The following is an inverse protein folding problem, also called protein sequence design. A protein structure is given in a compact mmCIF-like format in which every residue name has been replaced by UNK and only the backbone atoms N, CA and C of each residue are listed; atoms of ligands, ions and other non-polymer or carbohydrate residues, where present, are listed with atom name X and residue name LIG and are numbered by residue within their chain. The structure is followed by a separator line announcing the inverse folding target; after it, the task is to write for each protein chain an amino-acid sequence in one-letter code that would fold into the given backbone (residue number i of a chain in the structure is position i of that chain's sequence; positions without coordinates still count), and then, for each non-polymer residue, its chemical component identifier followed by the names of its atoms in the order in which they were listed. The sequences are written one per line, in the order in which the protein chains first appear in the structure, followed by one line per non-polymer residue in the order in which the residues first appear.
data_IF_093710881108
#
_entry.id   IF_093710881108
#
_cell.length_a   1.000
_cell.length_b   1.000
_cell.length_c   1.000
_cell.angle_alpha   90.00
_cell.angle_beta   90.00
_cell.angle_gamma   90.00
#
_symmetry.space_group_name_H-M   'P 1'
#
loop_
_entity.id
_entity.type
_entity.pdbx_description
1 polymer ?
#
# COMPACT_ATOMS: atom_id res chain seq x y z
N UNK A 1 -31.69 22.01 -1.73
CA UNK A 1 -30.93 20.81 -2.28
C UNK A 1 -29.92 21.56 -3.44
N UNK A 2 -30.14 22.84 -4.16
CA UNK A 2 -29.09 23.30 -4.97
C UNK A 2 -27.86 23.62 -4.53
N UNK A 3 -28.30 24.69 -3.03
CA UNK A 3 -27.25 24.85 -2.85
C UNK A 3 -26.25 24.08 -2.49
N UNK A 4 -26.73 22.84 -1.95
CA UNK A 4 -25.43 21.64 -1.37
C UNK A 4 -24.81 21.14 -2.45
N UNK A 5 -25.34 21.15 -3.95
CA UNK A 5 -24.81 20.47 -4.90
C UNK A 5 -23.93 21.59 -5.71
N UNK A 6 -24.07 22.86 -5.48
CA UNK A 6 -23.08 23.46 -5.59
C UNK A 6 -22.01 23.90 -4.50
N UNK A 7 -21.97 23.52 -3.18
CA UNK A 7 -21.14 23.65 -2.58
C UNK A 7 -20.37 22.68 -2.95
N UNK A 8 -20.82 21.24 -2.95
CA UNK A 8 -20.47 20.20 -3.36
C UNK A 8 -19.58 20.68 -4.15
N UNK A 9 -19.71 21.00 -5.53
CA UNK A 9 -19.12 21.07 -6.95
C UNK A 9 -18.06 21.81 -6.96
N UNK A 10 -18.52 22.78 -5.18
CA UNK A 10 -17.21 23.95 -5.64
C UNK A 10 -16.37 23.73 -4.43
N UNK A 11 -16.75 22.84 -3.86
CA UNK A 11 -15.72 21.80 -2.96
C UNK A 11 -15.14 21.00 -4.19
N UNK A 12 -15.14 20.27 -5.49
CA UNK A 12 -14.58 19.45 -6.01
C UNK A 12 -14.01 20.21 -7.14
N UNK A 13 -14.71 21.35 -7.42
CA UNK A 13 -13.77 22.67 -8.47
C UNK A 13 -12.22 22.84 -8.33
N UNK A 14 -11.66 22.61 -7.32
CA UNK A 14 -10.04 21.75 -6.58
C UNK A 14 -9.58 21.16 -7.35
N UNK A 15 -9.27 20.60 -8.21
CA UNK A 15 -9.23 19.45 -8.80
C UNK A 15 -7.55 19.27 -8.80
N UNK A 16 -6.39 20.43 -8.25
CA UNK A 16 -5.08 20.05 -8.32
C UNK A 16 -4.58 19.52 -6.33
N UNK A 17 -5.41 19.00 -5.74
CA UNK A 17 -4.85 18.55 -4.51
C UNK A 17 -5.38 17.47 -4.41
N UNK A 18 -5.87 16.18 -5.45
CA UNK A 18 -5.75 14.97 -4.76
C UNK A 18 -3.64 14.55 -5.08
N UNK A 19 -3.46 14.47 -3.92
CA UNK A 19 -2.05 14.29 -3.56
C UNK A 19 -1.21 13.44 -5.00
N UNK A 20 -0.02 13.67 -4.87
CA UNK A 20 0.76 13.22 -5.82
C UNK A 20 1.17 11.71 -5.97
N UNK A 21 0.49 10.60 -4.93
CA UNK A 21 0.79 9.50 -4.51
C UNK A 21 -0.24 8.80 -4.54
N UNK A 22 -0.38 7.69 -4.87
CA UNK A 22 -1.38 6.66 -4.99
C UNK A 22 -2.01 6.78 -3.97
N UNK A 23 -1.65 6.38 -2.97
CA UNK A 23 -2.25 6.20 -1.56
C UNK A 23 -3.01 7.66 -1.09
N UNK A 24 -2.47 9.02 -1.46
CA UNK A 24 -3.14 10.36 -1.06
C UNK A 24 -4.55 9.84 -2.04
N UNK A 25 -4.41 10.04 -2.99
CA UNK A 25 -5.50 9.78 -3.85
C UNK A 25 -6.58 8.90 -3.23
N UNK A 26 -6.49 8.12 -3.26
CA UNK A 26 -7.29 6.75 -2.66
C UNK A 26 -7.53 7.48 -1.53
N UNK A 27 -7.57 7.65 -0.49
CA UNK A 27 -7.40 8.61 0.97
C UNK A 27 -8.30 9.56 0.21
N UNK A 28 -8.08 10.33 -0.51
CA UNK A 28 -9.35 11.64 -0.83
C UNK A 28 -10.06 11.02 -1.67
N UNK A 29 -10.16 9.82 -2.59
CA UNK A 29 -11.43 9.10 -2.48
C UNK A 29 -12.40 8.56 -1.90
N UNK A 30 -12.07 7.68 -0.95
CA UNK A 30 -12.50 7.18 0.16
C UNK A 30 -13.33 8.54 1.25
N UNK A 31 -13.00 9.59 1.42
CA UNK A 31 -12.94 10.67 2.03
C UNK A 31 -14.40 11.50 1.48
N UNK A 32 -14.03 11.79 0.60
CA UNK A 32 -15.63 12.24 -0.51
C UNK A 32 -16.43 10.81 -0.97
N UNK A 33 -16.42 9.96 -0.52
CA UNK A 33 -17.26 8.93 -1.06
C UNK A 33 -18.72 8.68 -0.01
N UNK A 34 -18.72 9.31 1.11
CA UNK A 34 -19.71 9.27 1.76
C UNK A 34 -20.84 10.53 1.76
N UNK A 35 -19.63 11.69 1.72
CA UNK A 35 -20.24 12.97 1.12
C UNK A 35 -21.28 12.68 -0.27
N UNK A 36 -21.14 12.00 -1.53
CA UNK A 36 -21.43 11.52 -2.49
C UNK A 36 -22.48 10.60 -2.47
N UNK A 37 -22.26 9.68 -1.75
CA UNK A 37 -23.39 8.37 -1.16
C UNK A 37 -24.65 9.66 -0.36
N UNK A 38 -24.17 9.93 0.25
CA UNK A 38 -25.24 11.04 1.36
C UNK A 38 -26.28 11.52 0.47
N UNK A 39 -25.79 12.71 -0.48
CA UNK A 39 -26.10 13.23 -1.63
C UNK A 39 -27.26 12.43 -2.70
N UNK A 40 -26.92 11.27 -3.01
CA UNK A 40 -27.28 10.36 -4.01
C UNK A 40 -28.63 10.10 -3.66
N UNK A 41 -28.87 9.41 -1.83
CA UNK A 41 -29.77 9.22 -0.67
C UNK A 41 -31.19 10.11 -0.67
N UNK A 42 -30.28 11.34 -0.72
CA UNK A 42 -31.01 12.75 -0.77
C UNK A 42 -31.97 12.81 -2.34
N UNK A 43 -30.98 12.73 -3.21
CA UNK A 43 -31.84 12.86 -4.25
C UNK A 43 -32.68 11.97 -4.69
N UNK A 44 -32.15 10.95 -4.50
CA UNK A 44 -33.02 9.55 -4.61
C UNK A 44 -34.81 9.57 -3.66
N UNK A 45 -34.70 9.88 -2.39
CA UNK A 45 -35.73 10.62 -1.47
C UNK A 45 -36.21 11.32 -2.37
N UNK A 46 -35.71 12.87 -2.49
CA UNK A 46 -36.45 13.76 -3.45
C UNK A 46 -37.03 13.41 -4.35
N UNK A 47 -36.87 12.71 -4.89
CA UNK A 47 -37.22 11.83 -6.40
C UNK A 47 -38.69 11.30 -5.95
N UNK A 48 -38.35 10.31 -5.08
CA UNK A 48 -39.87 9.02 -4.35
C UNK A 48 -40.77 9.80 -4.39
N UNK A 49 -40.45 10.99 -3.16
CA UNK A 49 -41.31 11.56 -2.36
C UNK A 49 -42.16 12.51 -3.47
N UNK A 50 -41.77 12.72 -4.72
CA UNK A 50 -42.49 13.82 -5.90
C UNK A 50 -43.18 12.92 -6.33
N UNK A 51 -42.34 11.85 -7.00
CA UNK A 51 -43.21 10.79 -7.41
C UNK A 51 -44.82 10.11 -6.72
N UNK A 52 -44.09 10.06 -5.60
CA UNK A 52 -45.43 9.70 -4.75
C UNK A 52 -46.78 10.73 -4.52
N UNK A 53 -46.06 12.05 -4.66
CA UNK A 53 -47.36 13.30 -4.61
C UNK A 53 -48.03 13.57 -5.82
N UNK A 54 -47.09 12.83 -6.89
CA UNK A 54 -47.62 13.45 -7.85
C UNK A 54 -48.59 12.00 -8.31
N UNK A 55 -48.40 10.92 -8.33
CA UNK A 55 -49.26 9.66 -8.26
C UNK A 55 -50.38 9.94 -7.70
N UNK A 56 -50.25 10.26 -6.35
CA UNK A 56 -51.56 10.54 -5.15
C UNK A 56 -52.28 11.89 -5.95
N UNK A 57 -52.32 12.94 -6.45
CA UNK A 57 -52.66 14.05 -7.30
C UNK A 57 -52.97 13.56 -8.02
N UNK A 58 -52.95 12.52 -9.00
CA UNK A 58 -53.44 11.91 -10.38
C UNK A 58 -54.85 11.19 -9.43
N UNK A 59 -54.42 9.94 -8.17
CA UNK A 59 -55.41 9.51 -7.63
C UNK A 59 -56.50 10.35 -7.23
N UNK A 60 -56.35 11.44 -6.24
CA UNK A 60 -57.56 12.69 -6.06
C UNK A 60 -58.02 13.02 -6.73
N UNK A 61 -57.40 13.11 -8.26
CA UNK A 61 -58.15 13.62 -9.65
C UNK A 61 -59.05 12.94 -9.97
N UNK A 62 -58.63 11.29 -10.14
CA UNK A 62 -59.39 10.36 -10.35
C UNK A 62 -60.92 10.44 -9.53
N UNK A 63 -60.65 10.44 -7.98
CA UNK A 63 -61.07 9.99 -7.19
C UNK A 63 -62.56 11.43 -6.78
N UNK A 64 -62.07 12.23 -7.37
CA UNK A 64 -62.98 13.48 -7.20
C UNK A 64 -63.87 13.67 -8.44
N UNK A 65 -63.90 12.86 -10.03
CA UNK A 65 -64.25 12.39 -10.69
C UNK A 65 -65.41 11.34 -10.42
N UNK A 66 -64.97 10.14 -9.85
CA UNK A 66 -66.09 9.47 -9.52
C UNK A 66 -66.95 9.67 -8.21
N UNK A 67 -66.95 10.90 -7.64
CA UNK A 67 -68.07 10.78 -6.34
C UNK A 67 -69.63 11.63 -6.48
N UNK A 68 -69.27 11.25 -8.09
CA UNK A 68 -70.79 11.93 -8.58
C UNK A 68 -71.29 10.50 -10.02
N UNK A 69 -71.73 9.42 -9.71
CA UNK A 69 -72.85 8.33 -9.33
C UNK A 69 -72.26 7.34 -8.93
N UNK A 70 -72.72 7.04 -8.21
CA UNK A 70 -74.01 5.89 -7.76
C UNK A 70 -73.56 4.45 -7.35
N UNK A 71 -73.22 3.90 -6.60
CA UNK A 71 -73.40 2.68 -5.72
C UNK A 71 -73.88 1.78 -6.82
N UNK A 72 -72.84 0.51 -6.73
CA UNK A 72 -73.59 -0.74 -6.88
C UNK A 72 -72.59 -1.83 -5.66
N UNK A 73 -72.37 -2.58 -4.88
CA UNK A 73 -71.88 -3.59 -4.21
C UNK A 73 -70.82 -4.47 -5.06
N UNK A 74 -69.43 -5.08 -4.83
CA UNK A 74 -69.60 -5.93 -3.87
C UNK A 74 -67.98 -6.68 -3.50
N UNK A 75 -67.90 -7.40 -2.04
CA UNK A 75 -66.96 -7.55 -1.57
C UNK A 75 -66.00 -8.78 -2.13
N UNK A 76 -64.99 -8.64 -1.96
CA UNK A 76 -63.70 -9.79 -1.94
C UNK A 76 -62.14 -9.34 -2.07
N UNK A 77 -61.60 -8.90 -0.86
CA UNK A 77 -60.66 -9.24 0.16
C UNK A 77 -59.22 -9.15 -0.37
N UNK A 78 -58.26 -9.49 0.91
CA UNK A 78 -56.86 -9.25 0.56
C UNK A 78 -56.14 -11.05 0.42
N UNK A 79 -55.50 -10.26 -0.44
CA UNK A 79 -53.60 -11.01 0.07
C UNK A 79 -52.89 -10.43 -0.84
N UNK A 80 -51.61 -9.71 -0.28
CA UNK A 80 -50.39 -10.05 0.12
C UNK A 80 -49.33 -10.96 -0.76
N UNK A 81 -47.99 -10.01 -0.77
CA UNK A 81 -47.35 -10.69 -0.78
C UNK A 81 -45.91 -11.07 -1.71
N UNK A 82 -45.00 -10.40 -2.41
CA UNK A 82 -43.93 -11.28 -2.93
C UNK A 82 -43.92 -11.50 -4.50
N UNK A 83 -42.69 -11.04 -4.49
CA UNK A 83 -41.69 -11.60 -5.71
C UNK A 83 -41.93 -12.37 -6.99
N UNK A 84 -42.24 -12.10 -8.25
CA UNK A 84 -41.02 -12.22 -9.09
C UNK A 84 -40.50 -12.19 -10.27
N UNK A 85 -39.72 -11.89 -11.57
CA UNK A 85 -39.66 -11.86 -12.45
C UNK A 85 -40.80 -12.70 -13.70
N UNK A 86 -41.25 -11.32 -14.82
CA UNK A 86 -41.78 -12.31 -16.16
C UNK A 86 -42.60 -11.28 -16.47
N UNK A 87 -42.31 -10.19 -17.12
CA UNK A 87 -42.87 -9.31 -17.91
C UNK A 87 -42.93 -10.25 -18.96
N UNK A 88 -44.38 -11.16 -19.11
CA UNK A 88 -44.98 -11.85 -20.34
C UNK A 88 -45.87 -10.83 -20.68
N UNK A 89 -45.61 -9.79 -21.52
CA UNK A 89 -46.62 -8.69 -22.07
C UNK A 89 -47.69 -9.21 -22.70
N UNK A 90 -48.58 -10.53 -22.56
CA UNK A 90 -49.38 -10.29 -23.48
C UNK A 90 -50.03 -9.30 -23.92
N UNK A 91 -49.56 -9.05 -24.80
CA UNK A 91 -50.32 -8.34 -25.68
C UNK A 91 -52.00 -8.81 -26.08
N UNK A 92 -53.14 -8.45 -25.21
CA UNK A 92 -54.19 -8.93 -25.36
C UNK A 92 -54.59 -8.14 -26.49
N UNK A 93 -54.84 -9.01 -27.54
CA UNK A 93 -55.74 -8.48 -28.76
C UNK A 93 -57.14 -9.20 -28.68
N UNK A 94 -57.44 -8.27 -27.79
CA UNK A 94 -58.85 -8.30 -27.55
C UNK A 94 -59.61 -7.98 -28.70
N UNK A 95 -59.76 -8.10 -29.84
CA UNK A 95 -60.54 -7.86 -30.98
C UNK A 95 -61.76 -8.37 -30.27
N UNK A 96 -62.50 -7.69 -29.69
CA UNK A 96 -63.92 -7.83 -29.71
C UNK A 96 -64.32 -8.09 -30.40
N UNK A 97 -64.87 -9.10 -31.13
CA UNK A 97 -65.83 -9.22 -32.70
C UNK A 97 -67.43 -9.07 -31.85
N UNK A 98 -67.66 -7.48 -32.08
CA UNK A 98 -68.81 -7.50 -31.99
C UNK A 98 -69.51 -7.85 -33.20
N UNK A 99 -70.34 -8.42 -33.69
CA UNK A 99 -70.71 -9.07 -35.05
C UNK A 99 -71.88 -7.95 -35.03
N UNK A 100 -71.51 -7.36 -35.64
CA UNK A 100 -72.47 -6.29 -36.33
C UNK A 100 -73.60 -6.83 -37.05
N UNK A 101 -74.95 -7.72 -36.45
CA UNK A 101 -75.96 -7.94 -36.88
C UNK A 101 -76.02 -6.47 -38.06
N UNK A 102 -75.90 -6.41 -38.86
CA UNK A 102 -76.47 -4.82 -39.83
C UNK A 102 -78.01 -5.31 -39.60
N UNK A 103 -78.79 -4.11 -39.26
CA UNK A 103 -80.17 -4.39 -38.96
C UNK A 103 -80.68 -3.70 -40.24
N UNK A 104 -81.09 -4.33 -41.18
CA UNK A 104 -81.89 -3.81 -42.29
C UNK A 104 -83.04 -3.70 -41.91
N UNK A 105 -83.11 -2.48 -42.34
CA UNK A 105 -84.39 -1.82 -41.75
C UNK A 105 -85.35 -2.25 -42.94
N UNK A 106 -85.85 -3.20 -43.04
CA UNK A 106 -87.03 -3.29 -44.10
C UNK A 106 -88.25 -2.26 -43.82
N UNK A 107 -88.03 -1.34 -45.01
CA UNK A 107 -89.33 -0.02 -44.74
C UNK A 107 -90.40 -0.79 -46.00
N UNK A 108 -91.63 -1.03 -45.23
CA UNK A 108 -92.32 -1.41 -46.44
C UNK A 108 -93.03 -0.29 -47.08
N UNK A 109 -92.97 -0.49 -48.24
CA UNK A 109 -93.63 0.51 -49.46
C UNK A 109 -94.81 1.00 -49.44
N UNK A 110 -94.94 2.54 -48.76
CA UNK A 110 -96.06 3.04 -49.36
C UNK A 110 -95.60 4.56 -48.90
N UNK A 111 -95.26 5.63 -49.92
CA UNK A 111 -95.45 6.71 -50.17
C UNK A 111 -95.23 7.74 -49.23
N UNK A 112 -94.32 8.53 -48.82
CA UNK A 112 -93.55 9.74 -48.89
C UNK A 112 -91.95 10.36 -48.99
N UNK A 113 -92.01 11.13 -50.12
CA UNK A 113 -91.22 11.62 -50.35
C UNK A 113 -89.84 12.23 -49.36
N UNK A 114 -90.19 12.02 -47.85
CA UNK A 114 -89.36 12.56 -46.83
C UNK A 114 -88.50 11.48 -46.59
N UNK A 115 -88.46 10.25 -46.41
CA UNK A 115 -88.08 9.21 -45.43
C UNK A 115 -86.17 8.52 -46.05
N UNK A 116 -86.77 8.88 -48.00
CA UNK A 116 -85.38 8.36 -48.71
C UNK A 116 -84.22 9.76 -48.39
N UNK A 117 -84.26 10.71 -48.34
CA UNK A 117 -83.36 11.60 -48.14
C UNK A 117 -82.97 11.65 -46.83
N UNK A 118 -83.85 10.84 -45.89
CA UNK A 118 -83.09 11.23 -43.96
C UNK A 118 -81.98 9.74 -44.33
N UNK A 119 -82.19 8.60 -44.71
CA UNK A 119 -81.44 7.70 -45.14
C UNK A 119 -80.28 8.00 -45.59
N UNK A 120 -80.34 8.43 -47.01
CA UNK A 120 -78.90 9.16 -47.69
C UNK A 120 -78.25 10.48 -46.99
N UNK A 121 -78.68 10.92 -46.39
CA UNK A 121 -78.11 12.01 -44.92
C UNK A 121 -77.62 11.00 -43.83
N UNK A 122 -77.99 10.03 -43.19
CA UNK A 122 -77.40 9.48 -42.27
C UNK A 122 -76.29 8.44 -42.76
N UNK A 123 -76.44 8.01 -44.11
CA UNK A 123 -74.91 7.13 -44.55
C UNK A 123 -73.74 8.44 -44.60
N UNK A 124 -73.92 9.60 -45.56
CA UNK A 124 -73.26 10.66 -45.94
C UNK A 124 -72.63 10.85 -44.47
N UNK A 125 -73.10 10.95 -43.38
CA UNK A 125 -72.92 11.29 -41.95
C UNK A 125 -72.37 10.24 -41.29
N UNK A 126 -72.44 9.10 -41.53
CA UNK A 126 -71.67 7.79 -40.83
C UNK A 126 -70.43 7.87 -41.95
N UNK A 127 -70.24 7.87 -43.46
CA UNK A 127 -69.57 8.02 -43.73
C UNK A 127 -68.55 9.06 -43.48
N UNK A 128 -68.57 10.36 -43.25
CA UNK A 128 -67.68 11.49 -42.91
C UNK A 128 -67.42 11.19 -41.45
N UNK A 129 -68.17 11.16 -40.26
CA UNK A 129 -67.70 10.55 -38.98
C UNK A 129 -66.33 8.94 -39.23
N UNK A 130 -66.94 8.15 -39.83
CA UNK A 130 -65.84 7.17 -40.45
C UNK A 130 -64.27 7.43 -40.67
N UNK A 131 -64.76 8.28 -41.61
CA UNK A 131 -63.47 8.92 -42.43
C UNK A 131 -62.53 10.12 -41.37
N UNK A 132 -63.45 11.02 -40.63
CA UNK A 132 -62.66 11.43 -39.32
C UNK A 132 -62.00 10.70 -37.82
N UNK A 133 -62.39 9.41 -37.88
CA UNK A 133 -62.45 8.57 -37.17
C UNK A 133 -60.54 8.48 -37.62
N UNK A 134 -60.73 7.59 -39.19
CA UNK A 134 -59.68 7.47 -39.86
C UNK A 134 -58.14 8.28 -39.94
N UNK A 135 -59.15 9.53 -40.08
CA UNK A 135 -57.47 10.57 -39.91
C UNK A 135 -57.12 10.22 -39.12
N UNK A 136 -57.92 10.52 -37.91
CA UNK A 136 -57.16 10.42 -36.34
C UNK A 136 -56.58 9.25 -36.31
N UNK A 137 -57.01 7.87 -36.39
CA UNK A 137 -56.34 7.07 -36.10
C UNK A 137 -54.81 7.14 -37.35
N UNK A 138 -54.93 7.61 -38.37
CA UNK A 138 -53.78 7.53 -39.11
C UNK A 138 -52.80 8.42 -38.26
N UNK A 139 -52.87 10.01 -37.73
CA UNK A 139 -52.42 10.68 -37.36
C UNK A 139 -51.20 10.26 -35.99
N UNK A 140 -52.42 9.42 -35.26
CA UNK A 140 -52.02 9.07 -34.01
C UNK A 140 -51.26 8.01 -34.03
N UNK A 141 -50.79 6.91 -35.48
CA UNK A 141 -50.38 6.02 -35.52
C UNK A 141 -48.90 6.49 -36.67
N UNK A 142 -48.97 7.94 -37.20
CA UNK A 142 -47.88 8.68 -37.84
C UNK A 142 -47.01 8.95 -36.47
N UNK A 143 -47.60 9.65 -35.62
CA UNK A 143 -46.63 10.37 -34.43
C UNK A 143 -46.38 8.96 -33.88
N UNK A 144 -46.58 7.71 -33.59
CA UNK A 144 -46.06 6.91 -32.84
C UNK A 144 -45.00 6.32 -33.64
N UNK A 145 -44.87 6.06 -35.00
CA UNK A 145 -43.92 6.22 -35.65
C UNK A 145 -42.87 6.76 -35.46
N UNK A 146 -43.30 8.23 -35.74
CA UNK A 146 -41.71 9.23 -35.53
C UNK A 146 -40.83 8.97 -34.11
N UNK A 147 -42.10 8.99 -33.25
CA UNK A 147 -41.26 8.37 -31.92
C UNK A 147 -40.80 7.32 -31.72
N UNK A 148 -41.22 6.20 -32.22
CA UNK A 148 -39.99 5.34 -32.29
C UNK A 148 -39.08 5.35 -33.62
N UNK A 149 -39.28 5.89 -34.35
CA UNK A 149 -37.63 6.22 -35.31
C UNK A 149 -37.09 6.63 -34.48
N UNK A 150 -37.43 7.66 -33.58
CA UNK A 150 -36.40 8.37 -33.30
C UNK A 150 -35.62 8.00 -31.78
N UNK A 151 -36.76 7.33 -31.13
CA UNK A 151 -36.28 6.35 -30.44
C UNK A 151 -35.03 5.48 -30.85
N UNK A 152 -35.04 4.67 -31.83
CA UNK A 152 -33.95 3.56 -32.53
C UNK A 152 -33.09 4.83 -32.97
N UNK A 153 -33.05 5.69 -33.56
CA UNK A 153 -31.75 6.28 -34.23
C UNK A 153 -31.22 6.95 -32.46
N UNK A 154 -31.62 7.65 -31.49
CA UNK A 154 -30.79 7.73 -30.57
C UNK A 154 -30.36 6.36 -29.65
N UNK A 155 -31.01 5.32 -29.50
CA UNK A 155 -30.08 3.85 -29.44
C UNK A 155 -29.25 3.68 -30.20
N UNK A 156 -29.43 3.35 -31.41
CA UNK A 156 -27.83 3.74 -32.22
C UNK A 156 -26.62 4.68 -32.00
N UNK A 157 -27.30 5.86 -32.03
CA UNK A 157 -26.28 7.00 -31.72
C UNK A 157 -25.33 6.52 -30.00
N UNK A 158 -25.99 5.85 -28.96
CA UNK A 158 -25.59 5.72 -27.56
C UNK A 158 -24.97 4.19 -28.18
N UNK A 159 -24.81 3.44 -28.92
CA UNK A 159 -24.11 2.11 -29.15
C UNK A 159 -23.18 1.92 -29.86
N UNK A 160 -23.10 3.55 -30.86
CA UNK A 160 -21.72 4.13 -31.23
C UNK A 160 -21.01 4.59 -30.40
N UNK A 161 -21.41 5.57 -29.62
CA UNK A 161 -20.86 6.21 -28.61
C UNK A 161 -19.98 4.99 -27.83
N UNK A 162 -20.91 4.30 -26.91
CA UNK A 162 -20.27 2.83 -26.03
C UNK A 162 -19.41 2.10 -26.75
N UNK A 163 -19.20 1.38 -28.41
CA UNK A 163 -18.38 1.10 -29.25
C UNK A 163 -17.35 2.01 -29.38
N UNK A 164 -17.00 3.04 -29.07
CA UNK A 164 -15.76 4.34 -29.16
C UNK A 164 -15.11 4.32 -27.82
N UNK A 165 -16.35 4.24 -26.75
CA UNK A 165 -15.24 4.02 -25.24
C UNK A 165 -14.65 2.86 -25.03
N UNK A 166 -15.58 1.60 -25.43
CA UNK A 166 -14.84 0.16 -25.37
C UNK A 166 -13.70 0.37 -26.23
N UNK A 167 -13.52 0.75 -27.38
CA UNK A 167 -12.65 0.70 -28.02
C UNK A 167 -11.02 2.11 -27.54
N UNK A 168 -11.09 2.65 -26.98
CA UNK A 168 -10.39 3.67 -26.36
C UNK A 168 -9.67 2.88 -25.05
N UNK A 169 -10.86 2.07 -24.20
CA UNK A 169 -10.54 1.75 -23.20
C UNK A 169 -9.69 0.07 -23.71
N UNK A 170 -9.84 -0.35 -24.40
CA UNK A 170 -9.33 -1.50 -24.78
C UNK A 170 -7.57 -0.97 -25.35
N UNK A 171 -7.64 0.26 -26.16
CA UNK A 171 -6.43 0.81 -26.47
C UNK A 171 -5.17 1.12 -25.30
N UNK A 172 -5.95 1.77 -24.24
CA UNK A 172 -5.49 2.23 -23.37
C UNK A 172 -4.83 0.97 -22.14
N UNK A 173 -5.84 -0.01 -22.10
CA UNK A 173 -5.33 -1.30 -21.90
C UNK A 173 -3.90 -1.84 -22.21
N UNK A 174 -4.17 -2.34 -23.49
CA UNK A 174 -2.86 -2.97 -24.46
C UNK A 174 -1.83 -1.65 -24.19
N UNK A 175 -1.65 -0.19 -23.99
CA UNK A 175 -0.58 0.73 -23.56
C UNK A 175 -0.04 0.67 -22.56
N UNK A 176 -0.68 0.26 -21.48
CA UNK A 176 -0.83 0.02 -20.04
C UNK A 176 -0.09 -1.39 -19.80
N UNK A 177 -0.25 -2.14 -20.71
CA UNK A 177 0.20 -3.74 -20.78
C UNK A 177 1.45 -3.35 -20.90
N UNK A 178 1.59 -3.10 -22.72
CA UNK A 178 3.31 -2.79 -22.59
C UNK A 178 4.53 -1.63 -21.57
N UNK A 179 3.60 -0.77 -20.57
CA UNK A 179 4.34 -0.06 -19.88
C UNK A 179 4.77 -0.67 -18.97
N UNK A 180 3.85 -1.35 -18.20
CA UNK A 180 4.21 -3.03 -17.01
C UNK A 180 4.80 -3.79 -17.78
N UNK A 181 4.91 -4.47 -19.09
CA UNK A 181 5.92 -5.25 -19.15
C UNK A 181 7.64 -4.33 -19.57
N UNK A 182 7.39 -3.44 -20.06
CA UNK A 182 9.12 -2.50 -19.98
C UNK A 182 9.17 -2.27 -18.34
N UNK A 183 8.84 -2.13 -17.46
CA UNK A 183 9.39 -1.77 -16.02
C UNK A 183 9.36 -3.01 -15.39
N UNK A 184 8.73 -4.02 -15.72
CA UNK A 184 8.74 -5.10 -14.85
C UNK A 184 10.33 -5.84 -15.67
N UNK A 185 10.76 -5.69 -16.88
CA UNK A 185 11.93 -6.09 -17.23
C UNK A 185 13.28 -5.20 -16.53
N UNK A 186 12.89 -3.85 -16.93
CA UNK A 186 14.05 -3.21 -15.57
C UNK A 186 14.32 -3.21 -14.41
N UNK A 187 12.91 -3.48 -14.09
CA UNK A 187 13.01 -4.17 -12.39
C UNK A 187 13.71 -5.41 -12.36
N UNK A 188 13.23 -6.55 -13.19
CA UNK A 188 14.17 -7.87 -13.50
C UNK A 188 16.01 -7.49 -13.52
N UNK A 189 16.22 -6.50 -13.80
CA UNK A 189 17.49 -5.86 -14.35
C UNK A 189 17.88 -5.35 -13.17
N UNK A 190 17.71 -4.16 -12.66
CA UNK A 190 18.16 -3.45 -11.56
C UNK A 190 17.90 -4.83 -9.98
N UNK A 191 17.29 -6.32 -10.17
CA UNK A 191 17.42 -6.65 -9.18
C UNK A 191 18.53 -7.45 -9.76
N UNK A 192 19.05 -7.82 -10.52
CA UNK A 192 20.21 -8.40 -10.70
C UNK A 192 21.17 -7.85 -10.45
N UNK A 193 21.28 -6.58 -10.96
CA UNK A 193 22.68 -5.55 -10.63
C UNK A 193 22.77 -5.39 -9.23
N UNK A 194 21.60 -4.91 -8.44
CA UNK A 194 21.42 -5.10 -7.00
C UNK A 194 21.98 -6.21 -6.36
N UNK A 195 22.30 -7.00 -6.60
CA UNK A 195 22.46 -9.03 -5.93
C UNK A 195 24.01 -9.03 -6.68
N UNK A 196 24.73 -8.41 -7.86
CA UNK A 196 25.71 -8.52 -8.10
C UNK A 196 26.94 -7.99 -7.53
N UNK A 197 26.30 -6.06 -7.29
CA UNK A 197 26.62 -5.09 -6.40
C UNK A 197 27.14 -5.77 -4.92
N UNK A 198 26.03 -6.23 -4.45
CA UNK A 198 26.25 -6.97 -3.09
C UNK A 198 26.95 -8.07 -2.94
N UNK A 199 27.05 -9.07 -3.65
CA UNK A 199 28.20 -9.61 -3.92
C UNK A 199 29.49 -9.33 -4.39
N UNK A 200 29.77 -7.81 -4.86
CA UNK A 200 31.05 -7.50 -5.16
C UNK A 200 31.63 -6.56 -3.65
N UNK A 201 30.45 -6.35 -3.01
CA UNK A 201 30.47 -5.73 -1.42
C UNK A 201 31.50 -6.63 -0.52
N UNK A 202 30.61 -7.55 -0.92
CA UNK A 202 30.83 -9.01 0.37
C UNK A 202 32.34 -9.97 -0.19
N UNK A 203 32.69 -9.59 -1.30
CA UNK A 203 34.08 -9.88 -1.38
C UNK A 203 34.74 -9.16 -1.01
N UNK A 204 35.14 -7.80 -1.37
CA UNK A 204 36.10 -6.58 -1.33
C UNK A 204 36.12 -7.19 0.23
N UNK A 205 34.98 -6.99 0.91
CA UNK A 205 35.23 -7.14 2.33
C UNK A 205 35.56 -8.00 3.20
N UNK A 206 35.51 -9.27 2.60
CA UNK A 206 36.10 -10.42 2.82
C UNK A 206 38.27 -10.55 2.26
N UNK A 207 38.12 -9.76 1.35
CA UNK A 207 39.20 -9.71 0.99
C UNK A 207 40.10 -8.63 1.86
N UNK A 208 39.22 -7.58 2.46
CA UNK A 208 40.11 -6.39 3.61
C UNK A 208 40.10 -7.35 4.69
N UNK A 209 39.48 -8.23 5.31
CA UNK A 209 39.70 -8.62 6.28
C UNK A 209 40.69 -9.70 6.38
N UNK A 210 40.77 -10.46 4.95
CA UNK A 210 42.39 -11.37 5.27
C UNK A 210 43.87 -10.13 5.04
N UNK A 211 43.46 -9.49 4.52
CA UNK A 211 44.68 -8.20 4.21
C UNK A 211 44.96 -7.74 5.77
N UNK A 212 44.22 -7.35 6.67
CA UNK A 212 44.39 -6.95 8.08
C UNK A 212 45.04 -8.14 8.47
N UNK A 213 44.52 -9.18 8.64
CA UNK A 213 44.83 -9.96 9.39
C UNK A 213 46.29 -11.15 8.97
N UNK A 214 46.36 -10.76 7.73
CA UNK A 214 48.20 -11.32 6.92
C UNK A 214 48.51 -9.96 7.53
N UNK A 215 48.62 -8.77 7.64
CA UNK A 215 49.39 -7.40 7.98
C UNK A 215 49.32 -7.97 9.63
N UNK A 216 48.73 -8.39 10.38
CA UNK A 216 48.50 -8.65 12.15
C UNK A 216 49.64 -9.70 11.96
N UNK A 217 49.73 -11.01 11.42
CA UNK A 217 50.46 -11.97 11.61
C UNK A 217 51.89 -11.62 10.88
N UNK A 218 52.32 -10.65 10.29
CA UNK A 218 53.75 -9.94 9.50
C UNK A 218 54.18 -9.78 10.72
N UNK A 219 53.51 -8.26 11.21
CA UNK A 219 53.65 -7.56 12.38
C UNK A 219 54.21 -8.64 13.91
N UNK A 220 53.45 -9.46 13.91
CA UNK A 220 53.95 -10.71 15.25
C UNK A 220 55.20 -11.33 14.99
N UNK A 221 55.37 -11.98 13.52
CA UNK A 221 56.57 -12.93 13.09
C UNK A 221 57.64 -11.86 13.11
N UNK A 222 57.64 -10.75 12.77
CA UNK A 222 58.79 -9.57 13.32
C UNK A 222 59.13 -8.95 14.83
N UNK A 223 58.23 -9.48 15.53
CA UNK A 223 58.50 -9.04 17.11
C UNK A 223 58.94 -10.33 17.57
N UNK A 224 58.42 -11.55 16.98
CA UNK A 224 59.30 -12.97 17.23
C UNK A 224 60.68 -12.87 16.87
N UNK A 225 61.06 -12.87 15.70
CA UNK A 225 62.49 -12.63 15.19
C UNK A 225 62.74 -11.83 16.34
N UNK A 226 62.71 -10.58 16.24
CA UNK A 226 63.04 -9.46 17.16
C UNK A 226 63.21 -10.69 18.79
N UNK A 227 62.13 -10.68 19.47
CA UNK A 227 63.01 -11.56 20.70
C UNK A 227 63.26 -12.55 20.47
N UNK A 228 63.73 -13.57 19.68
CA UNK A 228 64.12 -14.94 19.53
C UNK A 228 66.10 -14.13 19.22
N UNK A 229 66.23 -13.07 18.55
CA UNK A 229 67.46 -12.03 18.49
C UNK A 229 68.13 -11.96 20.05
N UNK A 230 66.96 -11.29 20.90
CA UNK A 230 67.57 -11.01 22.10
C UNK A 230 67.58 -12.03 23.29
N UNK A 231 67.06 -13.33 22.68
CA UNK A 231 66.86 -14.49 23.44
C UNK A 231 68.04 -15.36 23.39
N UNK A 232 68.63 -15.13 21.97
CA UNK A 232 70.18 -15.86 21.49
C UNK A 232 71.06 -15.01 21.81
N UNK A 233 71.12 -13.85 22.16
CA UNK A 233 71.93 -12.42 22.73
C UNK A 233 72.31 -12.77 24.07
N UNK A 234 71.24 -13.09 25.15
CA UNK A 234 71.38 -13.12 26.44
C UNK A 234 71.58 -14.84 26.86
N UNK A 235 71.61 -15.90 26.27
CA UNK A 235 71.95 -17.14 26.18
C UNK A 235 73.57 -16.70 25.75
N UNK A 236 74.18 -16.24 25.04
CA UNK A 236 75.16 -15.96 24.24
C UNK A 236 76.23 -15.83 25.44
N UNK A 237 75.97 -14.50 25.87
CA UNK A 237 75.99 -13.61 27.49
C UNK A 237 76.28 -14.40 28.60
N UNK A 238 75.00 -15.51 28.75
CA UNK A 238 75.04 -16.07 30.35
C UNK A 238 76.10 -17.04 30.06
N UNK A 239 76.19 -18.26 28.91
CA UNK A 239 77.52 -19.09 28.98
C UNK A 239 78.27 -18.03 28.91
N UNK A 240 79.00 -17.26 28.62
CA UNK A 240 80.38 -16.57 28.74
C UNK A 240 80.66 -16.16 30.42
N UNK A 241 78.93 -15.57 30.67
CA UNK A 241 79.29 -15.13 32.29
C UNK A 241 79.58 -16.73 32.98
N UNK A 242 78.97 -17.84 32.47
CA UNK A 242 79.09 -19.40 33.44
C UNK A 242 80.30 -19.64 33.45
N UNK A 243 80.74 -19.78 32.32
CA UNK A 243 82.25 -19.87 31.56
C UNK A 243 83.55 -19.48 32.59
N UNK A 244 83.03 -18.11 32.74
CA UNK A 244 83.75 -17.24 34.04
C UNK A 244 83.98 -17.66 35.42
N UNK A 245 83.01 -17.86 35.70
CA UNK A 245 82.58 -18.78 37.18
C UNK A 245 83.18 -19.93 37.26
N UNK A 246 82.95 -20.91 36.25
CA UNK A 246 83.70 -21.69 36.04
C UNK A 246 85.30 -22.13 36.14
N UNK A 247 86.16 -20.58 35.46
CA UNK A 247 87.44 -20.91 35.50
C UNK A 247 87.78 -20.31 36.99
N UNK A 248 87.17 -19.34 37.58
CA UNK A 248 87.37 -18.87 38.55
C UNK A 248 87.61 -19.98 39.90
N UNK A 249 86.27 -20.80 40.02
CA UNK A 249 86.09 -22.24 40.39
C UNK A 249 87.46 -23.01 40.30
N UNK A 250 87.32 -23.47 38.84
CA UNK A 250 88.96 -23.86 39.43
C UNK A 250 90.08 -23.45 39.67
N UNK A 251 90.37 -21.93 39.69
CA UNK A 251 91.68 -21.70 40.01
C UNK A 251 91.39 -21.17 41.68
N UNK A 252 90.59 -21.41 42.15
CA UNK A 252 90.05 -21.24 43.55
C UNK A 252 90.74 -22.79 44.08
N UNK A 253 90.22 -23.53 43.55
CA UNK A 253 90.08 -25.17 43.97
C UNK A 253 91.80 -25.73 43.83
N UNK A 254 92.28 -24.80 42.51
CA UNK A 254 93.94 -25.14 42.49
C UNK A 254 94.86 -23.88 43.50
N UNK A 255 93.99 -23.23 43.94
CA UNK A 255 95.26 -22.48 44.95
C UNK A 255 94.74 -23.02 46.58
N UNK A 256 93.66 -23.66 46.73
CA UNK A 256 93.17 -24.06 48.41
C UNK A 256 93.97 -25.52 48.02
N UNK A 257 94.57 -26.16 47.05
CA UNK A 257 94.89 -27.76 46.83
C UNK A 257 96.41 -27.26 47.18
N UNK A 258 96.94 -25.78 46.63
CA UNK A 258 98.39 -25.34 46.85
C UNK A 258 98.86 -25.25 48.32
N UNK A 259 97.53 -24.69 48.84
CA UNK A 259 97.54 -24.48 50.29
C UNK A 259 97.97 -25.99 51.42
N UNK A 260 97.50 -26.69 51.05
CA UNK A 260 97.25 -27.72 52.14
C UNK A 260 98.90 -28.62 51.92
N UNK A 261 99.33 -28.23 51.16
CA UNK A 261 101.38 -28.59 51.85
C UNK A 261 101.92 -28.01 52.42
N UNK A 262 102.11 -26.71 52.97
CA UNK A 262 102.79 -26.08 54.00
C UNK A 262 102.03 -25.76 54.97
N UNK A 263 102.33 -26.39 56.13
CA UNK A 263 101.90 -26.00 56.91
C UNK A 263 100.62 -25.77 58.48
N UNK A 264 100.60 -26.66 59.47
CA UNK A 264 99.18 -26.28 60.32
C UNK A 264 100.31 -24.84 61.10
N UNK A 265 99.46 -23.74 60.57
CA UNK A 265 98.97 -22.70 61.63
C UNK A 265 97.78 -21.80 60.91
N UNK A 266 96.73 -21.66 61.87
CA UNK A 266 95.48 -20.87 61.49
C UNK A 266 95.95 -19.46 61.14
N UNK A 267 94.98 -19.25 59.96
CA UNK A 267 95.09 -18.04 59.72
C UNK A 267 93.55 -17.54 58.74
N UNK A 268 93.09 -17.32 59.69
CA UNK A 268 91.34 -16.43 59.84
C UNK A 268 92.15 -15.86 57.90
N UNK A 269 90.96 -16.37 57.10
CA UNK A 269 90.36 -16.03 55.71
C UNK A 269 89.31 -15.28 55.82
N UNK A 270 89.19 -13.94 56.23
CA UNK A 270 87.84 -13.02 56.17
C UNK A 270 88.01 -11.89 55.15
N UNK A 271 88.17 -12.45 53.75
CA UNK A 271 87.60 -11.08 52.88
C UNK A 271 87.57 -12.17 51.69
N UNK A 272 86.17 -12.42 50.53
CA UNK A 272 86.16 -11.36 50.24
C UNK A 272 84.49 -11.41 49.42
N UNK A 273 83.27 -11.36 50.44
CA UNK A 273 82.46 -11.08 50.16
C UNK A 273 81.73 -10.10 51.00
N UNK A 274 82.13 -8.34 49.55
CA UNK A 274 81.47 -7.83 49.73
C UNK A 274 80.35 -7.88 48.47
N UNK A 275 79.25 -8.44 48.91
CA UNK A 275 77.91 -8.24 48.54
C UNK A 275 77.40 -6.88 48.47
N UNK A 276 78.22 -6.43 47.54
CA UNK A 276 77.70 -4.97 47.05
C UNK A 276 76.45 -5.00 46.95
N UNK A 277 75.56 -4.57 47.64
CA UNK A 277 73.74 -4.09 47.34
C UNK A 277 74.00 -2.82 46.79
N UNK A 278 73.66 -3.50 45.05
CA UNK A 278 73.30 -2.50 44.34
C UNK A 278 71.84 -2.20 45.04
N UNK A 279 71.95 -0.46 45.54
CA UNK A 279 70.46 -0.25 45.76
C UNK A 279 70.16 -0.05 44.39
N UNK A 280 68.60 0.08 44.22
CA UNK A 280 67.97 0.02 43.47
C UNK A 280 67.81 1.92 43.45
N UNK A 281 68.54 2.27 42.28
CA UNK A 281 68.02 4.02 42.42
C UNK A 281 66.47 3.44 41.22
N UNK A 282 65.26 4.07 42.30
CA UNK A 282 63.96 4.49 41.56
C UNK A 282 64.61 6.39 41.02
N UNK A 283 64.76 6.34 40.15
CA UNK A 283 64.51 7.75 39.74
C UNK A 283 63.27 8.50 39.98
N UNK A 284 63.04 8.92 41.02
CA UNK A 284 62.04 9.63 41.79
C UNK A 284 62.06 11.22 41.38
N UNK A 285 62.37 11.95 40.53
CA UNK A 285 62.86 13.06 40.32
C UNK A 285 61.47 13.99 40.18
N UNK A 286 61.17 14.69 41.47
CA UNK A 286 60.10 15.28 41.53
C UNK A 286 60.57 16.98 42.36
N UNK A 287 59.23 17.68 41.26
CA UNK A 287 59.60 19.07 42.13
C UNK A 287 60.36 20.34 41.79
N UNK A 288 59.34 20.64 40.65
CA UNK A 288 59.06 22.04 41.18
C UNK A 288 57.73 22.89 41.00
N UNK A 289 57.48 23.10 42.74
CA UNK A 289 55.97 23.71 42.58
C UNK A 289 55.92 24.94 41.99
N UNK A 290 54.63 25.37 41.96
CA UNK A 290 54.25 26.95 42.23
C UNK A 290 52.69 26.78 42.25
N UNK A 291 51.98 26.90 43.41
CA UNK A 291 51.32 27.36 43.75
C UNK A 291 49.45 28.29 42.67
N UNK A 292 48.69 26.95 43.08
CA UNK A 292 47.48 27.61 42.84
C UNK A 292 46.37 26.69 43.12
N UNK A 293 44.95 27.30 43.92
CA UNK A 293 44.37 26.58 44.80
C UNK A 293 43.56 25.54 43.73
N UNK A 294 42.68 24.21 44.08
CA UNK A 294 41.25 24.31 45.03
C UNK A 294 41.28 22.70 44.91
N UNK A 295 41.04 22.13 45.69
CA UNK A 295 39.68 21.23 46.74
C UNK A 295 39.83 20.00 46.00
N UNK A 296 40.05 19.08 46.78
CA UNK A 296 39.05 18.51 47.11
C UNK A 296 39.40 16.45 46.68
N UNK A 297 39.97 15.41 47.32
CA UNK A 297 39.94 14.10 47.42
C UNK A 297 38.64 13.64 46.55
N UNK A 298 39.61 12.83 45.53
CA UNK A 298 39.51 10.78 45.71
C UNK A 298 40.22 10.56 44.86
N UNK A 299 41.52 9.53 44.40
CA UNK A 299 42.39 8.80 43.79
C UNK A 299 41.49 7.52 43.50
N UNK A 300 41.72 7.27 42.32
CA UNK A 300 40.64 5.44 41.76
C UNK A 300 40.38 6.17 40.25
N UNK A 301 41.64 6.59 39.36
CA UNK A 301 41.12 6.17 38.10
C UNK A 301 42.62 5.02 37.33
N UNK A 302 42.17 3.93 36.88
CA UNK A 302 41.88 3.92 35.46
C UNK A 302 42.09 2.05 34.74
N UNK A 303 41.02 1.84 34.87
CA UNK A 303 40.93 0.77 34.34
C UNK A 303 39.51 0.54 33.77
N UNK A 304 39.47 0.08 32.51
CA UNK A 304 37.80 -0.42 32.21
C UNK A 304 37.08 0.42 31.53
N UNK A 305 37.66 1.44 30.66
CA UNK A 305 36.16 2.73 30.10
C UNK A 305 36.05 2.40 28.73
N UNK A 306 37.33 0.97 27.98
CA UNK A 306 36.60 0.97 26.93
C UNK A 306 35.77 -0.08 26.86
N UNK A 307 35.48 -0.90 27.97
CA UNK A 307 34.81 -2.41 27.76
C UNK A 307 33.36 -1.86 28.67
N UNK A 308 33.34 -0.98 28.92
CA UNK A 308 31.99 -0.55 29.63
C UNK A 308 30.82 0.58 28.44
N UNK A 309 31.90 0.63 27.42
CA UNK A 309 31.17 1.07 26.03
C UNK A 309 30.48 -0.06 24.87
N UNK A 310 31.58 -1.13 24.96
CA UNK A 310 31.02 -2.52 24.13
C UNK A 310 30.19 -3.09 24.77
N UNK A 311 29.65 -2.77 26.15
CA UNK A 311 28.47 -3.57 26.73
C UNK A 311 27.51 -2.63 26.75
N UNK A 312 27.34 -1.45 26.52
CA UNK A 312 25.81 -0.17 26.59
C UNK A 312 25.15 -0.32 24.96
N UNK A 313 25.65 -1.65 23.76
CA UNK A 313 25.35 -1.51 22.81
C UNK A 313 24.61 -2.42 22.37
N UNK A 314 23.29 -2.85 23.17
CA UNK A 314 21.88 -3.10 23.17
C UNK A 314 21.07 -2.16 22.61
N UNK A 315 20.83 -2.16 21.31
CA UNK A 315 19.61 -1.70 20.82
C UNK A 315 19.49 -2.28 19.53
N UNK A 316 18.11 -3.03 19.70
CA UNK A 316 17.23 -3.41 18.14
C UNK A 316 17.43 -4.53 16.94
N UNK A 317 16.70 -5.63 17.38
CA UNK A 317 15.82 -6.24 16.90
C UNK A 317 15.05 -5.77 15.49
N UNK A 318 15.52 -6.61 14.22
CA UNK A 318 14.28 -6.78 13.77
C UNK A 318 14.83 -8.67 13.14
N UNK A 319 13.99 -9.42 13.99
CA UNK A 319 13.91 -10.52 13.51
C UNK A 319 12.21 -11.40 14.18
N UNK A 320 11.68 -12.12 12.62
CA UNK A 320 9.99 -12.35 13.00
C UNK A 320 9.60 -12.62 14.51
N UNK A 321 9.08 -12.71 14.91
CA UNK A 321 7.57 -13.51 15.64
C UNK A 321 7.32 -14.70 14.85
N UNK A 322 7.36 -16.14 14.62
CA UNK A 322 6.55 -16.97 14.19
C UNK A 322 5.81 -17.66 15.27
N UNK A 323 4.53 -18.09 14.54
CA UNK A 323 3.52 -19.10 14.99
C UNK A 323 2.49 -18.32 16.28
N UNK A 324 1.54 -18.64 16.07
CA UNK A 324 0.91 -20.27 15.15
C UNK A 324 -0.68 -19.44 14.44
N UNK A 325 -1.13 -20.02 13.53
CA UNK A 325 -2.68 -20.06 13.43
C UNK A 325 -3.02 -21.18 12.34
#
# INVERSE_FOLDING_TARGET
MEQKINLLAMKNAGENDAGDSFAERAEFYYNKRPQLLALLQELYTAYTTLSDRYIQTIAKRHNHHHNRHSSVTSTLDSFDGVEDSGISQIESDAESSLSYQQVSVIIPAKNYPMVYNDAFVAEIVIKNVEYDILINEVSILEKQCGDSSTKIELQKSLLEVLESERLILLNENARLGYRVASLMEENKGLVAESVFMKQKASEMARCMLKLRDDHRAYLLNQKIEDLQGQIYGLEKKNREYYEKLAKIDKTMVESISKNKEHNGNEVTLEACFQIRKLKSKRHHSGVINNSGSDRKSNSGRKTYRWWAKVKSMDMFLCGHSTNPM
#
